data_IF_180014602646
#
_entry.id   IF_180014602646
#
_cell.length_a   1.000
_cell.length_b   1.000
_cell.length_c   1.000
_cell.angle_alpha   90.00
_cell.angle_beta   90.00
_cell.angle_gamma   90.00
#
_symmetry.space_group_name_H-M   'P 1'
#
loop_
_entity.id
_entity.type
_entity.pdbx_description
1 polymer ?
2 non-polymer ?
3 non-polymer ?
4 non-polymer ?
5 non-polymer ?
6 non-polymer ?
7 water ?
#
# COMPACT_ATOMS: atom_id res chain seq x y z
N UNK A 3 -3.07 15.56 27.26
CA UNK A 3 -3.51 16.46 26.19
C UNK A 3 -2.32 16.89 25.34
N UNK A 4 -1.11 16.55 25.80
CA UNK A 4 0.15 16.88 25.13
C UNK A 4 1.10 15.72 25.42
N UNK A 5 0.94 14.64 24.66
CA UNK A 5 1.54 13.34 24.97
C UNK A 5 3.00 13.25 24.56
N UNK A 6 3.75 12.42 25.29
CA UNK A 6 5.18 12.22 25.07
C UNK A 6 5.45 10.82 24.53
N UNK A 7 6.25 10.74 23.46
CA UNK A 7 6.80 9.48 22.97
C UNK A 7 8.32 9.54 23.12
N UNK A 8 8.91 8.46 23.62
CA UNK A 8 10.33 8.40 23.87
C UNK A 8 10.97 7.36 22.94
N UNK A 9 12.22 7.62 22.57
CA UNK A 9 13.08 6.61 21.97
C UNK A 9 14.00 6.08 23.07
N UNK A 10 14.01 4.77 23.28
CA UNK A 10 14.75 4.16 24.38
C UNK A 10 16.15 3.73 24.00
N UNK A 11 16.62 4.13 22.83
CA UNK A 11 18.01 3.93 22.43
C UNK A 11 18.77 5.25 22.35
N UNK A 12 18.09 6.34 21.97
CA UNK A 12 18.64 7.68 21.87
C UNK A 12 18.23 8.59 23.03
N UNK A 13 17.24 8.20 23.83
CA UNK A 13 16.67 9.00 24.91
C UNK A 13 16.04 10.30 24.38
N UNK A 14 15.64 10.30 23.12
CA UNK A 14 14.98 11.47 22.51
C UNK A 14 13.50 11.45 22.85
N UNK A 15 12.96 12.60 23.21
CA UNK A 15 11.54 12.73 23.54
C UNK A 15 10.88 13.67 22.57
N UNK A 16 9.72 13.28 22.06
CA UNK A 16 8.90 14.11 21.21
C UNK A 16 7.53 14.29 21.86
N UNK A 17 6.94 15.46 21.63
CA UNK A 17 5.62 15.79 22.17
C UNK A 17 4.61 15.78 21.04
N UNK A 18 3.54 15.03 21.22
CA UNK A 18 2.51 14.88 20.21
C UNK A 18 1.29 15.70 20.60
N UNK A 19 0.96 16.69 19.78
CA UNK A 19 -0.32 17.39 19.86
C UNK A 19 -1.19 17.15 18.63
N UNK A 20 -0.65 16.57 17.57
CA UNK A 20 -1.43 16.32 16.36
C UNK A 20 -2.56 15.33 16.62
N UNK A 21 -2.38 14.40 17.56
CA UNK A 21 -3.43 13.43 17.84
C UNK A 21 -4.72 14.10 18.30
N UNK A 22 -4.65 15.35 18.75
CA UNK A 22 -5.85 16.10 19.10
C UNK A 22 -6.74 16.36 17.88
N UNK A 23 -6.14 16.49 16.68
CA UNK A 23 -6.93 16.61 15.45
C UNK A 23 -7.43 15.25 14.95
N UNK A 24 -7.24 14.18 15.72
CA UNK A 24 -7.72 12.86 15.32
C UNK A 24 -9.23 12.83 15.35
N UNK A 25 -9.80 11.96 14.52
CA UNK A 25 -11.22 11.99 14.27
C UNK A 25 -11.82 10.61 14.48
N UNK A 26 -11.41 9.64 13.67
CA UNK A 26 -11.95 8.29 13.74
C UNK A 26 -11.45 7.57 14.99
N UNK A 27 -11.99 6.39 15.20
CA UNK A 27 -11.65 5.56 16.35
C UNK A 27 -10.70 4.43 15.94
N UNK A 28 -10.04 3.85 16.95
CA UNK A 28 -8.91 2.96 16.74
C UNK A 28 -9.23 1.47 16.94
N UNK A 29 -10.35 1.14 17.56
CA UNK A 29 -10.59 -0.21 18.03
C UNK A 29 -10.21 -0.42 19.49
N UNK A 30 -9.24 0.34 19.99
CA UNK A 30 -8.87 0.24 21.39
C UNK A 30 -9.85 1.00 22.27
N UNK A 31 -9.99 0.54 23.51
CA UNK A 31 -10.72 1.26 24.53
C UNK A 31 -9.81 1.46 25.73
N UNK A 32 -10.40 1.90 26.84
CA UNK A 32 -9.64 2.09 28.07
C UNK A 32 -9.24 0.75 28.70
N UNK A 33 -10.00 -0.31 28.46
CA UNK A 33 -9.76 -1.59 29.12
C UNK A 33 -9.29 -2.67 28.16
N UNK A 34 -9.03 -2.34 26.89
CA UNK A 34 -8.54 -3.34 25.96
C UNK A 34 -7.81 -2.69 24.81
N UNK A 35 -6.62 -3.18 24.51
CA UNK A 35 -5.84 -2.66 23.41
C UNK A 35 -5.88 -3.69 22.28
N UNK A 36 -6.24 -3.21 21.09
CA UNK A 36 -6.35 -4.07 19.91
C UNK A 36 -5.31 -3.69 18.86
N UNK A 37 -4.15 -3.21 19.31
CA UNK A 37 -3.13 -2.78 18.37
C UNK A 37 -2.51 -3.87 17.53
N UNK A 38 -2.84 -5.15 17.74
CA UNK A 38 -2.34 -6.22 16.90
C UNK A 38 -3.44 -6.90 16.09
N UNK A 39 -4.69 -6.43 16.20
CA UNK A 39 -5.74 -6.88 15.30
C UNK A 39 -5.45 -6.35 13.91
N UNK A 40 -5.46 -7.24 12.92
CA UNK A 40 -5.06 -6.87 11.55
C UNK A 40 -6.02 -5.85 10.93
N UNK A 41 -7.31 -6.18 10.89
CA UNK A 41 -8.33 -5.34 10.26
C UNK A 41 -9.31 -4.88 11.33
N UNK A 42 -9.19 -3.66 11.83
CA UNK A 42 -10.02 -3.25 12.97
C UNK A 42 -11.18 -2.34 12.60
N UNK A 43 -12.22 -2.32 13.45
CA UNK A 43 -13.35 -1.42 13.31
C UNK A 43 -13.43 -0.47 14.51
N UNK A 52 -23.85 3.82 1.84
CA UNK A 52 -24.03 5.11 1.18
C UNK A 52 -23.98 6.22 2.23
N UNK A 53 -23.49 7.40 1.84
CA UNK A 53 -23.37 8.55 2.73
C UNK A 53 -24.36 9.64 2.32
N UNK A 54 -24.86 10.37 3.31
CA UNK A 54 -25.91 11.37 3.12
C UNK A 54 -25.35 12.79 3.13
N UNK A 55 -26.18 13.73 2.69
CA UNK A 55 -25.72 15.11 2.54
C UNK A 55 -25.51 15.78 3.88
N UNK A 56 -26.23 15.32 4.91
CA UNK A 56 -26.00 15.81 6.26
C UNK A 56 -24.55 15.57 6.68
N UNK A 57 -24.11 14.32 6.60
CA UNK A 57 -22.77 13.97 7.04
C UNK A 57 -21.70 14.61 6.16
N UNK A 58 -22.01 14.88 4.89
CA UNK A 58 -20.93 15.10 3.93
C UNK A 58 -20.37 16.51 4.00
N UNK A 59 -21.14 17.50 4.46
CA UNK A 59 -20.61 18.86 4.47
C UNK A 59 -19.58 19.09 5.58
N UNK A 60 -19.81 18.66 6.83
CA UNK A 60 -18.73 18.77 7.82
C UNK A 60 -17.42 18.17 7.35
N UNK A 61 -17.47 17.03 6.68
CA UNK A 61 -16.28 16.38 6.14
C UNK A 61 -15.63 17.25 5.07
N UNK A 62 -16.42 17.79 4.15
CA UNK A 62 -15.89 18.71 3.15
C UNK A 62 -15.26 19.93 3.81
N UNK A 63 -15.99 20.55 4.76
CA UNK A 63 -15.51 21.76 5.42
C UNK A 63 -14.21 21.51 6.16
N UNK A 64 -14.17 20.46 6.98
CA UNK A 64 -12.95 20.14 7.69
C UNK A 64 -11.78 19.98 6.72
N UNK A 65 -11.98 19.24 5.64
CA UNK A 65 -10.89 19.04 4.69
C UNK A 65 -10.50 20.34 4.00
N UNK A 66 -11.49 21.18 3.65
CA UNK A 66 -11.16 22.43 2.98
C UNK A 66 -10.47 23.42 3.92
N UNK A 67 -10.82 23.38 5.20
CA UNK A 67 -10.18 24.26 6.17
C UNK A 67 -8.72 23.90 6.38
N UNK A 68 -8.36 22.61 6.23
CA UNK A 68 -6.96 22.26 6.32
C UNK A 68 -6.26 22.46 4.99
N UNK A 69 -6.97 22.31 3.87
CA UNK A 69 -6.36 22.60 2.57
C UNK A 69 -6.01 24.07 2.45
N UNK A 70 -6.95 24.96 2.78
CA UNK A 70 -6.67 26.38 2.64
C UNK A 70 -5.70 26.85 3.71
N UNK A 71 -5.71 26.22 4.88
CA UNK A 71 -4.68 26.52 5.87
C UNK A 71 -3.30 26.18 5.32
N UNK A 72 -3.20 25.06 4.58
CA UNK A 72 -1.90 24.60 4.11
C UNK A 72 -1.31 25.47 3.01
N UNK A 73 -2.12 26.30 2.36
CA UNK A 73 -1.62 27.20 1.34
C UNK A 73 -1.53 28.64 1.85
N UNK A 74 -1.58 28.83 3.17
CA UNK A 74 -1.45 30.14 3.81
C UNK A 74 -2.56 31.09 3.36
N UNK A 75 -3.77 30.56 3.22
CA UNK A 75 -4.97 31.34 2.97
C UNK A 75 -6.14 30.74 3.76
N UNK A 76 -5.90 30.45 5.03
CA UNK A 76 -6.94 30.00 5.95
C UNK A 76 -7.89 31.14 6.22
N UNK A 77 -9.14 31.00 5.78
CA UNK A 77 -10.18 31.97 6.07
C UNK A 77 -10.25 33.15 5.13
N UNK A 78 -9.43 33.18 4.08
CA UNK A 78 -9.50 34.25 3.09
C UNK A 78 -10.85 34.20 2.38
N UNK A 79 -11.09 35.15 1.46
CA UNK A 79 -12.33 35.12 0.70
C UNK A 79 -12.41 33.89 -0.18
N UNK A 80 -11.30 33.54 -0.85
CA UNK A 80 -11.29 32.37 -1.72
C UNK A 80 -11.66 31.10 -0.95
N UNK A 81 -11.30 31.04 0.33
CA UNK A 81 -11.74 29.94 1.19
C UNK A 81 -13.25 29.97 1.41
N UNK A 82 -13.78 31.12 1.82
CA UNK A 82 -15.21 31.23 2.10
C UNK A 82 -16.04 31.00 0.84
N UNK A 83 -15.58 31.55 -0.30
CA UNK A 83 -16.31 31.31 -1.54
C UNK A 83 -16.22 29.85 -1.95
N UNK A 84 -15.08 29.21 -1.72
CA UNK A 84 -14.96 27.79 -2.01
C UNK A 84 -15.78 26.96 -1.03
N UNK A 85 -15.84 27.40 0.24
CA UNK A 85 -16.69 26.72 1.21
C UNK A 85 -18.14 26.78 0.79
N UNK A 86 -18.65 27.99 0.49
CA UNK A 86 -20.04 28.12 0.08
C UNK A 86 -20.28 27.47 -1.28
N UNK A 87 -19.27 27.47 -2.15
CA UNK A 87 -19.43 26.79 -3.44
C UNK A 87 -19.68 25.31 -3.24
N UNK A 88 -18.89 24.66 -2.38
CA UNK A 88 -19.10 23.24 -2.08
C UNK A 88 -20.42 23.03 -1.35
N UNK A 89 -20.68 23.86 -0.33
CA UNK A 89 -21.97 23.84 0.34
C UNK A 89 -23.11 23.86 -0.68
N UNK A 90 -23.03 24.75 -1.65
CA UNK A 90 -24.10 24.84 -2.65
C UNK A 90 -24.15 23.60 -3.53
N UNK A 91 -22.99 23.10 -3.97
CA UNK A 91 -22.99 21.91 -4.80
C UNK A 91 -23.43 20.66 -4.03
N UNK A 92 -23.15 20.60 -2.73
CA UNK A 92 -23.68 19.50 -1.92
C UNK A 92 -25.20 19.62 -1.78
N UNK A 93 -25.71 20.85 -1.69
CA UNK A 93 -27.16 21.02 -1.69
C UNK A 93 -27.78 20.48 -2.97
N UNK A 94 -27.15 20.75 -4.11
CA UNK A 94 -27.76 20.48 -5.41
C UNK A 94 -27.72 18.99 -5.76
N UNK A 95 -26.56 18.34 -5.61
CA UNK A 95 -26.40 16.94 -5.99
C UNK A 95 -26.18 15.99 -4.80
N UNK A 96 -26.16 16.51 -3.58
CA UNK A 96 -25.81 15.71 -2.39
C UNK A 96 -24.42 15.07 -2.50
N UNK A 97 -23.58 15.62 -3.37
CA UNK A 97 -22.16 15.30 -3.43
C UNK A 97 -21.44 16.54 -3.96
N UNK A 98 -20.16 16.39 -4.32
CA UNK A 98 -19.42 17.50 -4.89
C UNK A 98 -18.17 16.98 -5.58
N UNK A 99 -17.40 17.90 -6.16
CA UNK A 99 -16.26 17.59 -7.00
C UNK A 99 -15.03 18.32 -6.49
N UNK A 100 -13.92 17.59 -6.35
CA UNK A 100 -12.66 18.17 -5.91
C UNK A 100 -11.97 18.91 -7.03
N UNK A 101 -11.44 20.11 -6.71
CA UNK A 101 -10.49 20.75 -7.62
C UNK A 101 -9.28 19.86 -7.81
N UNK A 102 -8.63 20.01 -8.96
CA UNK A 102 -7.39 19.25 -9.21
C UNK A 102 -6.38 19.44 -8.08
N UNK A 103 -6.19 20.70 -7.64
CA UNK A 103 -5.26 20.97 -6.55
C UNK A 103 -5.67 20.26 -5.27
N UNK A 104 -6.97 20.29 -4.94
CA UNK A 104 -7.47 19.65 -3.74
C UNK A 104 -7.30 18.14 -3.83
N UNK A 105 -7.47 17.58 -5.04
CA UNK A 105 -7.29 16.14 -5.21
C UNK A 105 -5.85 15.72 -4.95
N UNK A 106 -4.88 16.52 -5.40
CA UNK A 106 -3.46 16.18 -5.23
C UNK A 106 -3.06 16.35 -3.77
N UNK A 107 -3.55 17.43 -3.13
CA UNK A 107 -3.32 17.62 -1.71
C UNK A 107 -3.88 16.44 -0.91
N UNK A 108 -5.12 16.04 -1.20
CA UNK A 108 -5.72 14.94 -0.46
C UNK A 108 -4.95 13.65 -0.61
N UNK A 109 -4.57 13.32 -1.85
CA UNK A 109 -3.84 12.09 -2.09
C UNK A 109 -2.55 12.05 -1.28
N UNK A 110 -1.74 13.11 -1.37
CA UNK A 110 -0.47 13.14 -0.66
C UNK A 110 -0.65 13.00 0.85
N UNK A 111 -1.69 13.64 1.40
CA UNK A 111 -1.85 13.63 2.85
C UNK A 111 -2.47 12.34 3.36
N UNK A 112 -3.28 11.69 2.53
CA UNK A 112 -3.69 10.32 2.80
C UNK A 112 -2.48 9.42 3.04
N UNK A 113 -1.48 9.50 2.14
CA UNK A 113 -0.23 8.78 2.34
C UNK A 113 0.49 9.29 3.58
N UNK A 114 0.59 10.62 3.73
CA UNK A 114 1.24 11.18 4.90
C UNK A 114 0.67 10.62 6.19
N UNK A 115 -0.60 10.25 6.18
CA UNK A 115 -1.31 9.85 7.38
C UNK A 115 -1.37 8.35 7.58
N UNK A 116 -0.81 7.58 6.65
CA UNK A 116 -0.83 6.12 6.70
C UNK A 116 0.09 5.63 7.80
N UNK A 117 -0.46 5.34 8.98
CA UNK A 117 0.39 5.06 10.13
C UNK A 117 1.12 3.72 10.03
N UNK A 118 0.72 2.84 9.10
CA UNK A 118 1.42 1.57 8.89
C UNK A 118 2.52 1.64 7.84
N UNK A 119 2.72 2.79 7.18
CA UNK A 119 3.68 2.93 6.08
C UNK A 119 5.00 3.50 6.60
N UNK A 120 6.07 2.69 6.52
CA UNK A 120 7.41 3.11 6.93
C UNK A 120 8.08 4.03 5.93
N UNK A 121 7.53 4.17 4.72
CA UNK A 121 8.21 4.89 3.66
C UNK A 121 7.78 6.33 3.49
N UNK A 122 7.17 6.89 4.53
CA UNK A 122 6.48 8.16 4.38
C UNK A 122 7.40 9.36 4.29
N UNK A 123 8.73 9.20 4.41
CA UNK A 123 9.60 10.36 4.25
C UNK A 123 9.45 10.96 2.85
N UNK A 124 8.87 10.20 1.91
CA UNK A 124 8.70 10.56 0.52
C UNK A 124 7.31 11.12 0.21
N UNK A 125 6.47 11.31 1.24
CA UNK A 125 5.04 11.46 1.01
C UNK A 125 4.72 12.66 0.12
N UNK A 126 5.55 13.71 0.15
CA UNK A 126 5.25 14.90 -0.65
C UNK A 126 5.68 14.77 -2.11
N UNK A 127 6.50 13.77 -2.45
CA UNK A 127 6.95 13.54 -3.82
C UNK A 127 6.15 12.36 -4.36
N UNK A 128 4.99 12.69 -4.92
CA UNK A 128 3.96 11.73 -5.34
C UNK A 128 3.31 12.28 -6.60
N UNK A 129 3.22 11.46 -7.64
CA UNK A 129 2.68 11.85 -8.93
C UNK A 129 1.21 11.45 -8.96
N UNK A 130 0.32 12.41 -9.13
CA UNK A 130 -1.09 12.12 -9.06
C UNK A 130 -1.68 12.13 -10.46
N UNK A 131 -2.24 11.00 -10.85
CA UNK A 131 -2.86 10.86 -12.16
C UNK A 131 -4.36 10.90 -11.93
N UNK A 132 -4.99 11.97 -12.41
CA UNK A 132 -6.42 12.15 -12.25
C UNK A 132 -7.10 11.36 -13.36
N UNK A 133 -7.72 10.23 -13.01
CA UNK A 133 -8.46 9.45 -13.99
C UNK A 133 -9.97 9.60 -13.77
N UNK A 134 -10.40 10.74 -13.25
CA UNK A 134 -11.82 10.88 -12.95
C UNK A 134 -12.68 11.12 -14.18
N UNK A 135 -12.10 11.17 -15.40
CA UNK A 135 -12.89 11.21 -16.64
C UNK A 135 -13.13 9.82 -17.21
N UNK A 136 -12.64 8.78 -16.54
CA UNK A 136 -12.76 7.43 -17.07
C UNK A 136 -14.21 6.96 -17.00
N UNK A 137 -14.60 6.12 -17.96
CA UNK A 137 -15.95 5.60 -18.04
C UNK A 137 -16.04 4.09 -18.30
N UNK A 138 -14.97 3.45 -18.73
CA UNK A 138 -15.03 2.06 -19.19
C UNK A 138 -13.83 1.28 -18.66
N UNK A 139 -13.96 -0.05 -18.72
CA UNK A 139 -12.87 -0.94 -18.34
C UNK A 139 -11.64 -0.69 -19.19
N UNK A 140 -11.82 -0.54 -20.51
CA UNK A 140 -10.69 -0.28 -21.41
C UNK A 140 -9.97 0.99 -21.05
N UNK A 141 -10.71 2.06 -20.74
CA UNK A 141 -10.09 3.27 -20.26
C UNK A 141 -9.31 3.07 -18.96
N UNK A 142 -9.79 2.17 -18.08
CA UNK A 142 -9.02 1.86 -16.87
C UNK A 142 -7.70 1.18 -17.25
N UNK A 143 -7.76 0.17 -18.12
CA UNK A 143 -6.55 -0.49 -18.61
C UNK A 143 -5.54 0.52 -19.12
N UNK A 144 -6.01 1.44 -19.95
CA UNK A 144 -5.11 2.44 -20.51
C UNK A 144 -4.48 3.28 -19.41
N UNK A 145 -5.30 3.79 -18.49
CA UNK A 145 -4.78 4.58 -17.38
C UNK A 145 -3.80 3.76 -16.54
N UNK A 146 -4.09 2.48 -16.35
CA UNK A 146 -3.25 1.64 -15.50
C UNK A 146 -1.92 1.32 -16.18
N UNK A 147 -1.93 1.11 -17.51
CA UNK A 147 -0.68 0.86 -18.21
C UNK A 147 0.22 2.09 -18.17
N UNK A 148 -0.38 3.28 -18.32
CA UNK A 148 0.40 4.51 -18.24
C UNK A 148 0.95 4.71 -16.83
N UNK A 149 0.20 4.30 -15.82
CA UNK A 149 0.72 4.32 -14.45
C UNK A 149 1.98 3.47 -14.34
N UNK A 150 1.84 2.17 -14.64
CA UNK A 150 2.95 1.23 -14.58
C UNK A 150 4.18 1.77 -15.30
N UNK A 151 4.02 2.06 -16.60
CA UNK A 151 5.15 2.56 -17.39
C UNK A 151 5.81 3.78 -16.73
N UNK A 152 5.01 4.75 -16.29
CA UNK A 152 5.58 5.92 -15.63
C UNK A 152 6.27 5.52 -14.33
N UNK A 153 5.55 4.85 -13.42
CA UNK A 153 6.11 4.55 -12.11
C UNK A 153 7.38 3.69 -12.20
N UNK A 154 7.47 2.84 -13.21
CA UNK A 154 8.64 1.97 -13.32
C UNK A 154 9.87 2.75 -13.79
N UNK A 155 9.72 3.58 -14.82
CA UNK A 155 10.77 4.53 -15.21
C UNK A 155 12.11 3.83 -15.39
N UNK A 156 12.08 2.68 -16.05
CA UNK A 156 13.27 1.92 -16.39
C UNK A 156 13.99 1.42 -15.14
N UNK A 157 13.24 1.15 -14.06
CA UNK A 157 13.81 0.70 -12.82
C UNK A 157 14.19 1.81 -11.86
N UNK A 158 14.27 3.06 -12.32
CA UNK A 158 14.43 4.19 -11.41
C UNK A 158 13.03 4.59 -10.95
N UNK A 159 12.49 3.78 -10.01
CA UNK A 159 11.06 3.82 -9.72
C UNK A 159 10.64 5.18 -9.19
N UNK A 160 9.38 5.51 -9.43
CA UNK A 160 8.81 6.79 -9.05
C UNK A 160 7.44 6.52 -8.48
N UNK A 161 7.09 7.27 -7.45
CA UNK A 161 5.84 7.04 -6.73
C UNK A 161 4.70 7.69 -7.48
N UNK A 162 3.56 6.99 -7.51
CA UNK A 162 2.44 7.50 -8.27
C UNK A 162 1.14 6.90 -7.76
N UNK A 163 0.05 7.58 -8.05
CA UNK A 163 -1.28 7.09 -7.75
C UNK A 163 -2.18 7.48 -8.91
N UNK A 164 -3.10 6.57 -9.29
CA UNK A 164 -4.09 6.88 -10.32
C UNK A 164 -5.48 6.80 -9.71
N UNK A 165 -6.26 7.87 -9.86
CA UNK A 165 -7.49 8.06 -9.08
C UNK A 165 -8.68 8.01 -10.03
N UNK A 166 -9.49 6.97 -9.91
CA UNK A 166 -10.67 6.76 -10.73
C UNK A 166 -11.89 7.44 -10.12
N UNK A 167 -13.00 7.55 -10.86
CA UNK A 167 -14.13 8.38 -10.38
C UNK A 167 -14.64 7.94 -9.01
N UNK A 168 -15.05 8.93 -8.22
CA UNK A 168 -15.47 8.67 -6.86
C UNK A 168 -16.79 7.90 -6.84
N UNK A 169 -16.99 7.15 -5.77
CA UNK A 169 -18.26 6.46 -5.58
C UNK A 169 -19.39 7.48 -5.54
N UNK A 170 -20.55 7.12 -6.11
CA UNK A 170 -21.68 8.03 -6.08
C UNK A 170 -22.86 7.38 -5.36
N UNK A 171 -23.69 6.65 -6.09
CA UNK A 171 -24.84 5.99 -5.50
C UNK A 171 -24.42 4.83 -4.61
N UNK A 172 -23.38 4.09 -5.03
CA UNK A 172 -23.00 2.87 -4.38
C UNK A 172 -22.96 1.68 -5.32
N UNK A 173 -23.99 1.54 -6.18
CA UNK A 173 -23.98 0.47 -7.16
C UNK A 173 -23.12 0.80 -8.38
N UNK A 174 -22.79 2.07 -8.57
CA UNK A 174 -21.87 2.50 -9.61
C UNK A 174 -20.54 2.79 -8.93
N UNK A 175 -19.58 1.89 -9.14
CA UNK A 175 -18.36 1.85 -8.34
C UNK A 175 -17.24 1.35 -9.23
N UNK A 176 -16.18 2.13 -9.35
CA UNK A 176 -14.97 1.66 -10.01
C UNK A 176 -14.15 0.85 -9.03
N UNK A 177 -13.73 -0.35 -9.44
CA UNK A 177 -12.91 -1.22 -8.61
C UNK A 177 -11.91 -1.96 -9.49
N UNK A 178 -10.65 -2.00 -9.04
CA UNK A 178 -9.67 -2.96 -9.53
C UNK A 178 -9.78 -4.21 -8.66
N UNK A 179 -10.12 -5.34 -9.28
CA UNK A 179 -10.35 -6.54 -8.50
C UNK A 179 -9.05 -7.21 -8.06
N UNK A 180 -7.93 -6.93 -8.72
CA UNK A 180 -6.64 -7.39 -8.23
C UNK A 180 -6.31 -6.70 -6.92
N UNK A 181 -5.53 -7.39 -6.07
CA UNK A 181 -5.00 -6.73 -4.89
C UNK A 181 -3.77 -5.90 -5.22
N UNK A 182 -3.01 -6.29 -6.23
CA UNK A 182 -1.92 -5.48 -6.74
C UNK A 182 -1.97 -5.57 -8.27
N UNK A 183 -1.68 -4.45 -8.93
CA UNK A 183 -1.65 -4.44 -10.39
C UNK A 183 -0.83 -5.62 -10.92
N UNK A 184 0.29 -5.91 -10.28
CA UNK A 184 1.19 -6.99 -10.70
C UNK A 184 1.34 -8.00 -9.56
N UNK A 185 0.85 -9.23 -9.80
CA UNK A 185 0.96 -10.34 -8.87
C UNK A 185 1.18 -11.62 -9.65
N UNK A 186 1.86 -12.57 -9.02
CA UNK A 186 2.04 -13.89 -9.61
C UNK A 186 0.84 -14.78 -9.31
N UNK A 187 0.46 -15.59 -10.31
CA UNK A 187 -0.64 -16.53 -10.14
C UNK A 187 -0.28 -17.62 -9.14
N UNK A 188 -1.32 -18.27 -8.62
CA UNK A 188 -1.18 -19.40 -7.74
C UNK A 188 -2.20 -20.46 -8.07
N UNK A 189 -1.73 -21.69 -8.30
CA UNK A 189 -2.59 -22.79 -8.72
C UNK A 189 -2.45 -23.93 -7.72
N UNK A 190 -3.58 -24.44 -7.26
CA UNK A 190 -3.60 -25.67 -6.47
C UNK A 190 -3.24 -26.85 -7.36
N UNK A 191 -2.91 -27.97 -6.73
CA UNK A 191 -2.36 -29.10 -7.47
C UNK A 191 -3.22 -30.34 -7.29
N UNK A 192 -2.98 -31.41 -8.07
CA UNK A 192 -3.67 -32.68 -7.79
C UNK A 192 -3.42 -33.19 -6.37
N UNK A 193 -2.16 -33.22 -5.93
CA UNK A 193 -1.85 -33.70 -4.60
C UNK A 193 -2.10 -32.64 -3.51
N UNK A 194 -2.86 -31.60 -3.81
CA UNK A 194 -3.22 -30.59 -2.84
C UNK A 194 -2.15 -29.57 -2.55
N UNK A 195 -0.97 -29.67 -3.18
CA UNK A 195 0.07 -28.67 -2.98
C UNK A 195 -0.27 -27.41 -3.74
N UNK A 196 0.70 -26.54 -3.99
CA UNK A 196 0.42 -25.28 -4.65
C UNK A 196 1.62 -24.85 -5.49
N UNK A 197 1.36 -24.53 -6.75
CA UNK A 197 2.35 -23.90 -7.62
C UNK A 197 2.06 -22.40 -7.69
N UNK A 198 3.13 -21.61 -7.73
CA UNK A 198 2.99 -20.16 -7.74
C UNK A 198 2.78 -19.56 -6.37
N UNK A 199 1.88 -18.58 -6.29
CA UNK A 199 1.65 -17.83 -5.07
C UNK A 199 0.34 -18.26 -4.42
N UNK A 200 0.38 -18.95 -3.27
CA UNK A 200 -0.86 -19.41 -2.63
C UNK A 200 -1.80 -18.29 -2.21
N UNK A 201 -1.27 -17.08 -1.94
CA UNK A 201 -2.14 -15.97 -1.59
C UNK A 201 -3.17 -15.68 -2.66
N UNK A 202 -2.86 -15.95 -3.92
CA UNK A 202 -3.68 -15.52 -5.05
C UNK A 202 -4.51 -16.64 -5.65
N UNK A 203 -4.63 -17.79 -4.96
CA UNK A 203 -5.27 -18.95 -5.57
C UNK A 203 -6.74 -18.67 -5.88
N UNK A 204 -7.46 -18.05 -4.94
CA UNK A 204 -8.86 -17.74 -5.23
C UNK A 204 -8.98 -16.73 -6.36
N UNK A 205 -8.11 -15.71 -6.38
CA UNK A 205 -8.16 -14.75 -7.47
C UNK A 205 -7.78 -15.40 -8.79
N UNK A 206 -6.76 -16.27 -8.78
CA UNK A 206 -6.29 -16.90 -10.02
C UNK A 206 -7.40 -17.71 -10.68
N UNK A 207 -8.21 -18.40 -9.88
CA UNK A 207 -9.29 -19.18 -10.47
C UNK A 207 -10.51 -18.33 -10.83
N UNK A 208 -10.69 -17.18 -10.16
CA UNK A 208 -11.71 -16.24 -10.59
C UNK A 208 -11.42 -15.76 -12.01
N UNK A 209 -10.15 -15.45 -12.29
CA UNK A 209 -9.78 -15.05 -13.64
C UNK A 209 -10.04 -16.17 -14.64
N UNK A 210 -9.76 -17.42 -14.25
CA UNK A 210 -10.07 -18.53 -15.13
C UNK A 210 -11.57 -18.67 -15.33
N UNK A 211 -12.36 -18.32 -14.31
CA UNK A 211 -13.81 -18.32 -14.44
C UNK A 211 -14.27 -17.33 -15.49
N UNK A 212 -13.96 -16.04 -15.30
CA UNK A 212 -14.33 -15.00 -16.27
C UNK A 212 -13.61 -15.14 -17.60
N UNK A 213 -12.69 -16.09 -17.75
CA UNK A 213 -12.17 -16.38 -19.07
C UNK A 213 -10.68 -16.57 -19.24
N UNK A 214 -9.89 -16.39 -18.18
CA UNK A 214 -8.43 -16.47 -18.33
C UNK A 214 -8.02 -17.87 -18.77
N UNK A 215 -7.08 -17.92 -19.70
CA UNK A 215 -6.40 -19.15 -20.06
C UNK A 215 -5.04 -19.14 -19.36
N UNK A 216 -4.89 -20.01 -18.36
CA UNK A 216 -3.73 -19.90 -17.50
C UNK A 216 -2.55 -20.70 -18.07
N UNK A 217 -1.32 -20.17 -17.93
CA UNK A 217 -0.13 -20.91 -18.36
C UNK A 217 0.50 -21.70 -17.24
N UNK A 218 -0.33 -22.27 -16.36
CA UNK A 218 0.01 -22.95 -15.11
C UNK A 218 1.51 -23.11 -14.84
N UNK A 219 2.16 -22.03 -14.43
CA UNK A 219 3.54 -22.06 -13.98
C UNK A 219 3.72 -21.36 -12.64
N UNK A 220 4.97 -21.06 -12.29
CA UNK A 220 5.28 -20.44 -11.01
C UNK A 220 4.91 -18.96 -11.00
N UNK A 221 5.59 -18.20 -11.86
CA UNK A 221 5.55 -16.74 -11.82
C UNK A 221 4.79 -16.20 -13.03
N UNK A 222 3.52 -16.54 -13.12
CA UNK A 222 2.64 -16.08 -14.19
C UNK A 222 1.94 -14.81 -13.71
N UNK A 223 2.27 -13.69 -14.36
CA UNK A 223 1.65 -12.42 -14.02
C UNK A 223 0.16 -12.51 -14.33
N UNK A 224 -0.68 -12.26 -13.33
CA UNK A 224 -2.12 -12.34 -13.52
C UNK A 224 -2.60 -11.26 -14.47
N UNK A 225 -3.77 -11.41 -15.07
CA UNK A 225 -4.37 -10.32 -15.83
C UNK A 225 -5.08 -9.36 -14.88
N UNK A 226 -5.41 -8.19 -15.40
CA UNK A 226 -6.22 -7.26 -14.63
C UNK A 226 -7.69 -7.64 -14.74
N UNK A 227 -8.44 -7.43 -13.66
CA UNK A 227 -9.90 -7.54 -13.68
C UNK A 227 -10.44 -6.19 -13.26
N UNK A 228 -10.98 -5.44 -14.21
CA UNK A 228 -11.32 -4.04 -14.03
C UNK A 228 -12.83 -3.86 -14.13
N UNK A 229 -13.42 -3.24 -13.10
CA UNK A 229 -14.84 -2.95 -13.06
C UNK A 229 -15.04 -1.44 -13.11
N UNK A 230 -15.82 -0.98 -14.09
CA UNK A 230 -16.06 0.45 -14.29
C UNK A 230 -17.54 0.77 -14.13
N UNK A 231 -17.82 1.88 -13.46
CA UNK A 231 -19.19 2.37 -13.26
C UNK A 231 -20.14 1.26 -12.80
N UNK A 232 -19.64 0.38 -11.95
CA UNK A 232 -20.45 -0.67 -11.38
C UNK A 232 -20.76 -1.84 -12.30
N UNK A 233 -20.27 -1.85 -13.52
CA UNK A 233 -20.54 -2.98 -14.40
C UNK A 233 -19.66 -4.17 -14.01
N UNK A 234 -19.98 -5.33 -14.60
CA UNK A 234 -19.18 -6.52 -14.37
C UNK A 234 -17.76 -6.32 -14.89
N UNK A 235 -16.76 -6.92 -14.24
CA UNK A 235 -15.36 -6.64 -14.59
C UNK A 235 -14.88 -7.42 -15.80
N UNK A 236 -13.79 -6.92 -16.39
CA UNK A 236 -13.29 -7.39 -17.68
C UNK A 236 -11.78 -7.64 -17.62
N UNK A 237 -11.33 -8.73 -18.23
CA UNK A 237 -9.92 -9.12 -18.18
C UNK A 237 -9.08 -8.36 -19.19
N UNK A 238 -7.87 -7.96 -18.78
CA UNK A 238 -6.89 -7.34 -19.66
C UNK A 238 -5.49 -7.78 -19.27
N UNK A 239 -4.65 -8.07 -20.26
CA UNK A 239 -3.27 -8.49 -20.02
C UNK A 239 -2.34 -7.30 -20.17
N UNK A 240 -1.60 -7.00 -19.10
CA UNK A 240 -0.59 -5.93 -19.15
C UNK A 240 0.47 -6.32 -20.17
N UNK A 241 0.92 -5.42 -21.05
CA UNK A 241 1.94 -5.80 -22.03
C UNK A 241 3.22 -6.21 -21.32
N UNK A 242 3.72 -7.42 -21.57
CA UNK A 242 4.84 -7.94 -20.79
C UNK A 242 6.04 -7.02 -20.73
N UNK A 243 6.18 -6.15 -21.76
CA UNK A 243 7.27 -5.20 -21.77
C UNK A 243 7.15 -4.15 -20.68
N UNK A 244 5.94 -3.87 -20.20
CA UNK A 244 5.76 -2.91 -19.11
C UNK A 244 5.94 -3.53 -17.73
N UNK A 245 6.13 -4.84 -17.64
CA UNK A 245 6.19 -5.53 -16.35
C UNK A 245 7.65 -5.86 -16.09
N UNK A 246 8.30 -5.11 -15.21
CA UNK A 246 9.74 -5.27 -15.02
C UNK A 246 9.98 -6.31 -13.92
N UNK A 247 10.92 -7.21 -14.15
CA UNK A 247 11.17 -8.34 -13.26
C UNK A 247 12.67 -8.46 -12.99
N UNK A 248 12.99 -9.00 -11.80
CA UNK A 248 14.36 -9.12 -11.32
C UNK A 248 14.63 -10.60 -10.99
N UNK A 249 15.53 -11.28 -11.71
CA UNK A 249 15.93 -12.63 -11.29
C UNK A 249 16.85 -12.56 -10.08
N UNK A 250 16.66 -13.49 -9.15
CA UNK A 250 17.27 -13.43 -7.84
C UNK A 250 18.52 -14.29 -7.82
N UNK A 251 19.68 -13.64 -7.82
CA UNK A 251 20.95 -14.31 -7.58
C UNK A 251 21.53 -13.82 -6.26
N UNK A 252 22.49 -14.58 -5.78
CA UNK A 252 23.23 -14.33 -4.56
C UNK A 252 24.66 -13.93 -4.90
N UNK A 253 25.26 -13.01 -4.15
CA UNK A 253 26.62 -12.56 -4.46
C UNK A 253 27.72 -13.53 -4.03
N UNK A 254 27.36 -14.66 -3.41
CA UNK A 254 28.35 -15.66 -3.00
C UNK A 254 27.98 -17.04 -3.52
N UNK A 255 26.76 -17.46 -3.28
CA UNK A 255 26.31 -18.82 -3.59
C UNK A 255 25.79 -18.87 -5.02
N UNK A 256 26.47 -19.63 -5.87
CA UNK A 256 26.09 -19.72 -7.28
C UNK A 256 24.95 -20.70 -7.51
N UNK A 257 24.71 -21.64 -6.60
CA UNK A 257 23.51 -22.45 -6.73
C UNK A 257 22.25 -21.61 -6.57
N UNK A 258 22.38 -20.40 -6.04
CA UNK A 258 21.20 -19.58 -5.78
C UNK A 258 20.41 -19.33 -7.05
N UNK A 259 21.11 -19.18 -8.19
CA UNK A 259 20.39 -18.99 -9.45
C UNK A 259 19.58 -20.21 -9.81
N UNK A 260 20.06 -21.41 -9.45
CA UNK A 260 19.33 -22.63 -9.73
C UNK A 260 18.04 -22.71 -8.94
N UNK A 261 17.90 -21.91 -7.88
CA UNK A 261 16.60 -21.75 -7.26
C UNK A 261 15.59 -21.17 -8.25
N UNK A 262 16.06 -20.39 -9.22
CA UNK A 262 15.20 -19.91 -10.29
C UNK A 262 14.18 -18.90 -9.88
N UNK A 263 14.43 -18.16 -8.80
CA UNK A 263 13.47 -17.22 -8.27
C UNK A 263 13.53 -15.89 -9.02
N UNK A 264 12.43 -15.15 -8.93
CA UNK A 264 12.33 -13.82 -9.49
C UNK A 264 11.11 -13.16 -8.89
N UNK A 265 11.10 -11.84 -8.90
CA UNK A 265 9.97 -11.07 -8.41
C UNK A 265 9.86 -9.83 -9.27
N UNK A 266 8.71 -9.16 -9.16
CA UNK A 266 8.45 -8.00 -10.00
C UNK A 266 8.91 -6.74 -9.28
N UNK A 267 9.34 -5.77 -10.09
CA UNK A 267 9.97 -4.59 -9.51
C UNK A 267 9.01 -3.66 -8.80
N UNK A 268 7.76 -3.63 -9.23
CA UNK A 268 6.84 -2.53 -8.93
C UNK A 268 5.77 -3.01 -7.97
N UNK A 269 5.79 -2.56 -6.69
CA UNK A 269 4.66 -2.85 -5.80
C UNK A 269 3.60 -1.78 -5.98
N UNK A 270 2.41 -2.17 -6.44
CA UNK A 270 1.37 -1.20 -6.78
C UNK A 270 0.05 -1.76 -6.23
N UNK A 271 -0.39 -1.20 -5.11
CA UNK A 271 -1.53 -1.70 -4.36
C UNK A 271 -2.81 -1.11 -4.94
N UNK A 272 -3.81 -1.95 -5.16
CA UNK A 272 -4.99 -1.53 -5.89
C UNK A 272 -6.34 -1.87 -5.24
N UNK A 273 -6.38 -2.44 -4.04
CA UNK A 273 -7.65 -2.84 -3.43
C UNK A 273 -8.11 -1.89 -2.35
N UNK A 274 -7.44 -0.76 -2.17
CA UNK A 274 -7.73 0.11 -1.06
C UNK A 274 -8.61 1.28 -1.47
N UNK A 275 -9.19 1.93 -0.48
CA UNK A 275 -10.10 3.05 -0.68
C UNK A 275 -9.43 4.33 -0.20
N UNK A 276 -9.42 5.35 -1.05
CA UNK A 276 -8.91 6.67 -0.73
C UNK A 276 -10.09 7.55 -0.30
N UNK A 277 -9.99 8.14 0.88
CA UNK A 277 -11.04 9.01 1.39
C UNK A 277 -10.52 10.44 1.45
N UNK A 278 -11.17 11.36 0.73
CA UNK A 278 -10.80 12.77 0.74
C UNK A 278 -12.06 13.59 0.94
N UNK A 279 -12.06 14.46 1.95
CA UNK A 279 -13.18 15.36 2.17
C UNK A 279 -14.53 14.69 2.23
N UNK A 280 -14.60 13.47 2.78
CA UNK A 280 -15.85 12.73 2.80
C UNK A 280 -16.20 12.02 1.52
N UNK A 281 -15.41 12.21 0.47
CA UNK A 281 -15.62 11.54 -0.81
C UNK A 281 -14.80 10.26 -0.85
N UNK A 282 -15.34 9.24 -1.52
CA UNK A 282 -14.76 7.89 -1.50
C UNK A 282 -14.34 7.48 -2.90
N UNK A 283 -13.04 7.27 -3.09
CA UNK A 283 -12.46 6.79 -4.34
C UNK A 283 -12.11 5.32 -4.14
N UNK A 284 -12.94 4.43 -4.69
CA UNK A 284 -12.82 2.98 -4.50
C UNK A 284 -11.76 2.35 -5.37
N UNK A 285 -11.29 3.04 -6.41
CA UNK A 285 -10.25 2.56 -7.30
C UNK A 285 -9.16 3.62 -7.33
N UNK A 286 -8.05 3.34 -6.68
CA UNK A 286 -6.98 4.31 -6.56
C UNK A 286 -5.61 3.64 -6.43
N UNK A 287 -5.18 2.83 -7.41
CA UNK A 287 -3.90 2.12 -7.27
C UNK A 287 -2.73 3.06 -7.06
N UNK A 288 -1.90 2.75 -6.06
CA UNK A 288 -0.73 3.53 -5.72
C UNK A 288 0.50 2.65 -5.73
N UNK A 289 1.60 3.20 -6.21
CA UNK A 289 2.84 2.45 -6.30
C UNK A 289 3.96 3.29 -5.71
N UNK A 290 4.95 2.59 -5.14
CA UNK A 290 6.22 3.18 -4.79
C UNK A 290 7.33 2.23 -5.18
N UNK A 291 8.13 1.77 -4.21
CA UNK A 291 9.12 0.72 -4.43
C UNK A 291 9.14 -0.16 -3.19
N UNK A 292 10.01 -1.17 -3.20
CA UNK A 292 9.96 -2.24 -2.22
C UNK A 292 10.96 -2.01 -1.09
N UNK A 293 10.53 -2.28 0.13
CA UNK A 293 11.50 -2.62 1.16
C UNK A 293 11.87 -4.08 0.95
N UNK A 294 13.17 -4.38 1.10
CA UNK A 294 13.65 -5.71 0.74
C UNK A 294 12.94 -6.83 1.47
N UNK A 295 12.61 -6.63 2.74
CA UNK A 295 12.00 -7.69 3.54
C UNK A 295 10.63 -8.11 3.01
N UNK A 296 9.93 -7.23 2.31
CA UNK A 296 8.59 -7.61 1.84
C UNK A 296 8.67 -8.84 0.95
N UNK A 297 9.67 -8.89 0.07
CA UNK A 297 9.88 -10.03 -0.81
C UNK A 297 10.59 -11.15 -0.08
N UNK A 298 11.77 -10.84 0.48
CA UNK A 298 12.66 -11.89 0.97
C UNK A 298 12.17 -12.58 2.21
N UNK A 299 11.44 -11.87 3.07
CA UNK A 299 10.97 -12.42 4.34
C UNK A 299 9.55 -12.93 4.19
N UNK A 300 8.64 -12.04 3.78
CA UNK A 300 7.22 -12.34 3.75
C UNK A 300 6.82 -13.10 2.48
N UNK A 301 7.00 -12.47 1.29
CA UNK A 301 6.62 -13.13 0.04
C UNK A 301 7.27 -14.51 -0.11
N UNK A 302 8.55 -14.63 0.23
CA UNK A 302 9.29 -15.86 -0.04
C UNK A 302 9.21 -16.87 1.10
N UNK A 303 9.06 -16.41 2.35
CA UNK A 303 9.26 -17.29 3.51
C UNK A 303 8.07 -17.42 4.44
N UNK A 304 7.02 -16.59 4.29
CA UNK A 304 5.74 -16.89 4.93
C UNK A 304 5.37 -18.35 4.65
N UNK A 305 5.03 -19.08 5.71
CA UNK A 305 4.64 -20.48 5.54
C UNK A 305 3.51 -20.65 4.53
N UNK A 306 2.63 -19.66 4.41
CA UNK A 306 1.50 -19.69 3.51
C UNK A 306 1.77 -18.92 2.22
N UNK A 307 3.04 -18.67 1.91
CA UNK A 307 3.42 -18.01 0.66
C UNK A 307 4.30 -18.95 -0.16
N UNK A 308 5.47 -18.49 -0.62
CA UNK A 308 6.32 -19.37 -1.43
C UNK A 308 7.09 -20.38 -0.58
N UNK A 309 7.38 -20.04 0.68
CA UNK A 309 7.83 -21.00 1.69
C UNK A 309 9.13 -21.70 1.27
N UNK A 310 10.15 -20.89 0.95
CA UNK A 310 11.38 -21.41 0.38
C UNK A 310 12.46 -21.68 1.42
N UNK A 311 12.18 -21.42 2.70
CA UNK A 311 13.18 -21.67 3.76
C UNK A 311 13.69 -23.10 3.68
N UNK A 312 12.78 -24.06 3.46
CA UNK A 312 13.12 -25.45 3.16
C UNK A 312 14.29 -25.58 2.19
N UNK A 313 14.10 -25.11 0.95
CA UNK A 313 15.06 -25.39 -0.10
C UNK A 313 16.37 -24.64 0.09
N UNK A 314 16.29 -23.39 0.55
CA UNK A 314 17.52 -22.61 0.75
C UNK A 314 18.38 -23.25 1.83
N UNK A 315 17.75 -23.70 2.92
CA UNK A 315 18.51 -24.33 3.98
C UNK A 315 19.12 -25.64 3.52
N UNK A 316 18.43 -26.37 2.64
CA UNK A 316 19.00 -27.59 2.09
C UNK A 316 20.29 -27.31 1.34
N UNK A 317 20.26 -26.36 0.41
CA UNK A 317 21.43 -26.06 -0.41
C UNK A 317 22.56 -25.47 0.42
N UNK A 318 22.23 -24.83 1.54
CA UNK A 318 23.28 -24.34 2.43
C UNK A 318 23.88 -25.44 3.27
N UNK A 319 23.27 -26.62 3.28
CA UNK A 319 23.69 -27.77 4.09
C UNK A 319 23.68 -27.42 5.58
N UNK A 320 22.50 -27.08 6.07
CA UNK A 320 22.29 -26.65 7.45
C UNK A 320 21.71 -27.77 8.28
N UNK A 321 21.97 -27.70 9.59
CA UNK A 321 21.43 -28.62 10.56
C UNK A 321 19.93 -28.39 10.73
N UNK A 322 19.13 -29.01 9.88
CA UNK A 322 17.67 -28.83 9.90
C UNK A 322 16.96 -29.79 10.85
N UNK A 323 17.71 -30.63 11.57
CA UNK A 323 17.12 -31.50 12.57
C UNK A 323 16.50 -30.69 13.70
N UNK A 324 17.33 -29.93 14.41
CA UNK A 324 16.91 -29.20 15.59
C UNK A 324 16.35 -27.83 15.21
N UNK A 325 15.31 -27.42 15.94
CA UNK A 325 14.79 -26.07 15.83
C UNK A 325 15.84 -25.02 16.17
N UNK A 326 16.61 -25.28 17.23
CA UNK A 326 17.57 -24.39 17.88
C UNK A 326 18.91 -24.28 17.16
N UNK A 327 19.10 -24.97 16.03
CA UNK A 327 20.24 -24.63 15.19
C UNK A 327 20.08 -23.25 14.53
N UNK A 328 18.93 -22.60 14.69
CA UNK A 328 18.61 -21.35 14.00
C UNK A 328 18.91 -21.44 12.49
N UNK A 329 18.67 -22.62 11.92
CA UNK A 329 18.87 -22.77 10.49
C UNK A 329 17.87 -21.93 9.71
N UNK A 330 16.66 -21.72 10.26
CA UNK A 330 15.69 -20.87 9.58
C UNK A 330 16.18 -19.43 9.51
N UNK A 331 16.71 -18.92 10.63
CA UNK A 331 17.18 -17.53 10.68
C UNK A 331 18.37 -17.34 9.76
N UNK A 332 19.27 -18.32 9.71
CA UNK A 332 20.48 -18.22 8.92
C UNK A 332 20.17 -18.19 7.43
N UNK A 333 19.22 -19.01 6.99
CA UNK A 333 18.76 -19.04 5.61
C UNK A 333 17.87 -17.84 5.27
N UNK A 334 17.31 -17.19 6.28
CA UNK A 334 16.49 -16.00 6.06
C UNK A 334 17.35 -14.80 5.68
N UNK A 335 18.50 -14.65 6.35
CA UNK A 335 19.38 -13.52 6.04
C UNK A 335 19.98 -13.65 4.65
N UNK A 336 20.48 -14.85 4.29
CA UNK A 336 21.03 -15.05 2.94
C UNK A 336 20.03 -14.64 1.86
N UNK A 337 18.78 -15.10 1.98
CA UNK A 337 17.76 -14.78 1.00
C UNK A 337 17.57 -13.27 0.88
N UNK A 338 17.60 -12.55 2.00
CA UNK A 338 17.41 -11.11 1.88
C UNK A 338 18.68 -10.39 1.40
N UNK A 339 19.87 -10.96 1.61
CA UNK A 339 21.04 -10.42 0.93
C UNK A 339 20.86 -10.56 -0.58
N UNK A 340 20.23 -11.66 -1.01
CA UNK A 340 20.08 -11.98 -2.43
C UNK A 340 19.08 -11.07 -3.12
N UNK A 341 17.95 -10.78 -2.48
CA UNK A 341 16.96 -9.87 -3.07
C UNK A 341 17.57 -8.51 -3.27
N UNK A 342 18.19 -7.97 -2.22
CA UNK A 342 18.79 -6.65 -2.32
C UNK A 342 19.87 -6.62 -3.40
N UNK A 343 20.80 -7.58 -3.33
CA UNK A 343 21.86 -7.66 -4.32
C UNK A 343 21.30 -7.71 -5.73
N UNK A 344 20.26 -8.54 -5.95
CA UNK A 344 19.71 -8.70 -7.30
C UNK A 344 19.11 -7.39 -7.81
N UNK A 345 18.23 -6.78 -7.01
CA UNK A 345 17.61 -5.52 -7.40
C UNK A 345 18.65 -4.43 -7.64
N UNK A 346 19.64 -4.31 -6.76
CA UNK A 346 20.63 -3.24 -6.88
C UNK A 346 21.52 -3.41 -8.10
N UNK A 347 21.96 -4.65 -8.37
CA UNK A 347 22.80 -4.91 -9.53
C UNK A 347 22.10 -4.62 -10.84
N UNK A 348 20.78 -4.45 -10.81
CA UNK A 348 19.99 -4.17 -12.00
C UNK A 348 19.49 -2.73 -12.05
N UNK A 349 19.96 -1.87 -11.15
CA UNK A 349 19.54 -0.47 -11.10
C UNK A 349 18.02 -0.36 -10.92
N UNK A 350 17.43 -1.33 -10.24
CA UNK A 350 16.01 -1.25 -9.90
C UNK A 350 15.90 -0.86 -8.44
N UNK A 351 15.13 0.19 -8.19
CA UNK A 351 15.05 0.82 -6.87
C UNK A 351 14.55 -0.16 -5.82
N UNK A 352 15.30 -0.30 -4.73
CA UNK A 352 14.88 -1.07 -3.57
C UNK A 352 15.51 -0.42 -2.35
N UNK A 353 14.92 -0.62 -1.16
CA UNK A 353 15.49 -0.12 0.07
C UNK A 353 15.53 -1.27 1.08
N UNK A 354 16.56 -1.25 1.93
CA UNK A 354 16.75 -2.29 2.95
C UNK A 354 16.11 -1.86 4.25
N UNK A 355 15.66 -2.83 5.05
CA UNK A 355 14.94 -2.49 6.28
C UNK A 355 15.76 -1.56 7.17
N UNK A 356 17.10 -1.58 7.07
CA UNK A 356 17.91 -0.71 7.90
C UNK A 356 17.85 0.74 7.42
N UNK A 357 18.05 0.96 6.13
CA UNK A 357 17.95 2.31 5.58
C UNK A 357 16.54 2.85 5.72
N UNK A 358 15.53 2.01 5.48
CA UNK A 358 14.15 2.47 5.55
C UNK A 358 13.77 2.89 6.97
N UNK A 359 14.12 2.07 7.97
CA UNK A 359 13.71 2.41 9.32
C UNK A 359 14.42 3.67 9.82
N UNK A 360 15.70 3.83 9.47
CA UNK A 360 16.42 5.04 9.85
C UNK A 360 15.76 6.28 9.26
N UNK A 361 15.24 6.17 8.03
CA UNK A 361 14.59 7.32 7.41
C UNK A 361 13.28 7.64 8.10
N UNK A 362 12.56 6.61 8.58
CA UNK A 362 11.31 6.85 9.27
C UNK A 362 11.51 7.61 10.58
N UNK A 363 12.54 7.27 11.36
CA UNK A 363 12.86 8.07 12.53
C UNK A 363 13.16 9.50 12.13
N UNK A 364 13.94 9.68 11.06
CA UNK A 364 14.20 11.01 10.54
C UNK A 364 12.92 11.70 10.08
N UNK A 365 12.03 10.94 9.45
CA UNK A 365 10.71 11.46 9.10
C UNK A 365 9.88 11.79 10.34
N UNK A 366 9.98 10.97 11.38
CA UNK A 366 9.21 11.23 12.60
C UNK A 366 9.62 12.55 13.23
N UNK A 367 10.92 12.86 13.24
CA UNK A 367 11.40 14.10 13.82
C UNK A 367 10.83 15.32 13.10
N UNK A 368 10.69 15.23 11.78
CA UNK A 368 10.16 16.35 11.02
C UNK A 368 8.69 16.57 11.31
N UNK A 369 7.90 15.50 11.31
CA UNK A 369 6.47 15.63 11.53
C UNK A 369 6.18 16.20 12.91
N UNK A 370 6.77 15.62 13.95
CA UNK A 370 6.59 16.19 15.29
C UNK A 370 6.99 17.64 15.34
N UNK A 371 8.03 18.02 14.59
CA UNK A 371 8.51 19.40 14.61
C UNK A 371 7.55 20.33 13.88
N UNK A 372 7.31 20.08 12.59
CA UNK A 372 6.55 21.01 11.76
C UNK A 372 5.09 20.61 11.60
N UNK A 373 4.61 19.63 12.38
CA UNK A 373 3.20 19.22 12.30
C UNK A 373 2.58 18.87 13.64
N UNK A 374 3.36 18.73 14.71
CA UNK A 374 2.81 18.34 16.00
C UNK A 374 2.76 16.85 16.26
N UNK A 375 3.15 16.02 15.30
CA UNK A 375 3.10 14.59 15.52
C UNK A 375 3.12 13.82 14.22
N UNK A 376 3.06 12.51 14.36
CA UNK A 376 3.14 11.54 13.27
C UNK A 376 2.49 10.24 13.69
N UNK A 377 1.30 9.91 13.18
CA UNK A 377 0.66 8.64 13.55
C UNK A 377 1.48 7.48 13.03
N UNK A 378 1.69 6.48 13.88
CA UNK A 378 2.62 5.41 13.54
C UNK A 378 2.20 4.13 14.25
N UNK A 379 2.24 3.00 13.52
CA UNK A 379 1.76 1.70 13.97
C UNK A 379 2.97 0.79 14.12
N UNK A 380 3.51 0.77 15.35
CA UNK A 380 4.70 -0.01 15.68
C UNK A 380 4.62 -1.45 15.17
N UNK A 381 3.46 -2.09 15.33
CA UNK A 381 3.29 -3.49 14.91
C UNK A 381 3.63 -3.66 13.43
N UNK A 382 3.33 -2.64 12.62
CA UNK A 382 3.57 -2.68 11.18
C UNK A 382 4.84 -1.97 10.76
N UNK A 383 5.27 -0.95 11.51
CA UNK A 383 6.51 -0.24 11.16
C UNK A 383 7.75 -1.11 11.44
N UNK A 384 7.77 -1.90 12.53
CA UNK A 384 8.99 -2.69 12.79
C UNK A 384 9.15 -3.77 11.73
N UNK A 385 10.32 -3.91 11.10
CA UNK A 385 10.47 -4.90 9.99
C UNK A 385 10.31 -6.32 10.49
N UNK A 386 9.97 -7.26 9.59
CA UNK A 386 9.67 -8.64 10.01
C UNK A 386 10.89 -9.49 10.34
N UNK A 387 12.09 -8.90 10.40
CA UNK A 387 13.31 -9.58 10.83
C UNK A 387 14.25 -8.50 11.37
N UNK A 388 15.21 -8.92 12.19
CA UNK A 388 16.21 -8.01 12.74
C UNK A 388 15.57 -6.79 13.41
N UNK A 389 14.38 -7.00 14.00
CA UNK A 389 13.65 -5.95 14.68
C UNK A 389 14.47 -5.01 15.56
N UNK A 390 15.09 -5.54 16.62
CA UNK A 390 15.70 -4.67 17.62
C UNK A 390 17.05 -4.12 17.20
N UNK A 391 17.59 -4.55 16.05
CA UNK A 391 18.78 -3.91 15.52
C UNK A 391 18.41 -2.83 14.49
N UNK A 392 17.14 -2.42 14.45
CA UNK A 392 16.72 -1.23 13.70
C UNK A 392 16.16 -0.19 14.67
N UNK A 393 16.33 1.10 14.39
CA UNK A 393 15.98 2.13 15.37
C UNK A 393 14.50 2.21 15.73
N UNK A 394 13.58 1.67 14.93
CA UNK A 394 12.16 1.83 15.25
C UNK A 394 11.69 0.84 16.32
N UNK A 395 12.42 -0.24 16.56
CA UNK A 395 12.07 -1.14 17.67
C UNK A 395 12.06 -0.39 18.99
N UNK A 396 12.95 0.60 19.13
CA UNK A 396 13.19 1.30 20.38
C UNK A 396 12.42 2.61 20.47
N UNK A 397 11.58 2.89 19.48
CA UNK A 397 10.92 4.17 19.34
C UNK A 397 9.44 3.99 19.68
N UNK A 398 9.02 4.52 20.84
CA UNK A 398 7.60 4.60 21.15
C UNK A 398 6.87 5.33 20.02
N UNK A 399 5.66 4.86 19.70
CA UNK A 399 4.85 5.45 18.64
C UNK A 399 3.40 5.55 19.10
N UNK A 400 2.77 6.67 18.75
CA UNK A 400 1.35 6.89 18.98
C UNK A 400 0.59 6.65 17.68
N UNK A 401 -0.40 5.76 17.72
CA UNK A 401 -1.24 5.50 16.55
C UNK A 401 -2.59 6.18 16.72
N UNK A 402 -3.09 6.76 15.63
CA UNK A 402 -4.38 7.43 15.63
C UNK A 402 -4.73 7.75 14.18
N UNK A 403 -6.01 7.94 13.92
CA UNK A 403 -6.54 7.98 12.57
C UNK A 403 -6.84 9.42 12.19
N UNK A 404 -5.99 9.99 11.33
CA UNK A 404 -6.25 11.27 10.70
C UNK A 404 -6.79 11.06 9.29
N UNK A 405 -7.37 12.11 8.73
CA UNK A 405 -7.91 12.07 7.38
C UNK A 405 -7.39 13.27 6.60
N UNK A 406 -7.29 13.17 5.25
CA UNK A 406 -7.49 12.11 4.26
C UNK A 406 -6.80 10.80 4.58
N UNK A 407 -7.39 9.66 4.21
CA UNK A 407 -6.80 8.39 4.60
C UNK A 407 -7.03 7.33 3.53
N UNK A 408 -6.23 6.27 3.63
CA UNK A 408 -6.41 5.01 2.91
C UNK A 408 -7.10 4.01 3.83
N UNK A 409 -8.21 3.44 3.36
CA UNK A 409 -8.97 2.46 4.13
C UNK A 409 -9.09 1.16 3.37
N UNK A 410 -9.12 0.07 4.12
CA UNK A 410 -9.48 -1.23 3.58
C UNK A 410 -10.91 -1.21 3.13
N UNK A 411 -11.22 -2.09 2.19
CA UNK A 411 -12.57 -2.21 1.67
C UNK A 411 -12.82 -3.68 1.35
N UNK A 412 -14.06 -4.13 1.36
CA UNK A 412 -14.34 -5.53 0.99
C UNK A 412 -13.90 -5.83 -0.43
N UNK A 413 -13.66 -7.11 -0.69
CA UNK A 413 -13.37 -7.56 -2.04
C UNK A 413 -14.62 -7.43 -2.90
N UNK A 414 -14.49 -6.97 -4.15
CA UNK A 414 -15.69 -6.73 -4.96
C UNK A 414 -16.51 -7.99 -5.22
N UNK A 415 -15.89 -9.16 -5.29
CA UNK A 415 -16.66 -10.37 -5.61
C UNK A 415 -17.49 -10.86 -4.43
N UNK A 416 -17.27 -10.33 -3.23
CA UNK A 416 -18.12 -10.62 -2.08
C UNK A 416 -19.27 -9.63 -1.94
N UNK A 417 -19.29 -8.56 -2.73
CA UNK A 417 -20.27 -7.49 -2.56
C UNK A 417 -21.02 -7.10 -3.83
N UNK A 418 -20.52 -7.47 -5.02
CA UNK A 418 -21.01 -6.92 -6.28
C UNK A 418 -22.36 -7.56 -6.64
N UNK A 419 -23.41 -6.72 -6.66
CA UNK A 419 -24.72 -7.15 -7.14
C UNK A 419 -24.59 -7.47 -8.63
N UNK A 420 -24.43 -8.76 -8.94
CA UNK A 420 -23.95 -9.22 -10.23
C UNK A 420 -25.09 -9.30 -11.25
N UNK A 421 -24.72 -9.61 -12.49
CA UNK A 421 -25.65 -10.03 -13.55
C UNK A 421 -24.90 -10.82 -14.62
X LIG B 1 2.30 0.18 4.03
X LIG B 1 6.84 0.84 2.49
X LIG B 1 5.09 4.02 -0.78
X LIG B 1 0.75 3.92 1.33
X LIG B 1 3.64 -0.05 3.79
X LIG B 1 4.43 -1.20 4.21
X LIG B 1 5.69 -1.02 3.78
X LIG B 1 5.76 0.25 3.09
X LIG B 1 6.88 -1.99 3.97
X LIG B 1 3.87 -2.43 4.96
X LIG B 1 3.13 -3.20 3.88
X LIG B 1 2.98 -4.64 4.28
X LIG B 1 3.80 -5.11 5.11
X LIG B 1 2.04 -5.31 3.76
X LIG B 1 6.77 1.75 1.46
X LIG B 1 7.87 2.25 0.66
X LIG B 1 7.39 3.13 -0.22
X LIG B 1 5.96 3.22 -0.04
X LIG B 1 9.34 1.87 0.78
X LIG B 1 8.27 3.87 -1.26
X LIG B 1 7.99 5.12 -1.65
X LIG B 1 3.76 4.26 -0.52
X LIG B 1 2.88 5.12 -1.30
X LIG B 1 1.67 5.10 -0.72
X LIG B 1 1.75 4.22 0.44
X LIG B 1 3.36 5.89 -2.56
X LIG B 1 0.35 5.82 -1.10
X LIG B 1 0.22 6.70 -2.11
X LIG B 1 0.78 2.89 2.24
X LIG B 1 -0.34 2.42 3.01
X LIG B 1 0.08 1.39 3.77
X LIG B 1 1.49 1.15 3.47
X LIG B 1 -1.77 3.01 3.00
X LIG B 1 -0.78 0.57 4.78
X LIG B 1 -1.24 -0.70 4.08
X LIG B 1 -2.09 -1.55 5.00
X LIG B 1 -2.55 -1.04 6.06
X LIG B 1 -2.33 -2.73 4.63
X LIG B 1 4.50 0.81 3.14
X LIG B 1 5.61 2.37 1.00
X LIG B 1 3.05 3.74 0.53
X LIG B 1 1.89 2.10 2.54
X LIG B 1 3.87 2.56 2.16
X LIG C 1 3.37 -5.88 9.70
X LIG C 1 3.48 -5.70 8.35
X LIG C 1 4.31 -4.76 7.84
X LIG C 1 2.74 -6.45 7.50
X LIG C 1 1.90 -7.38 7.97
X LIG C 1 1.24 -8.05 7.15
X LIG C 1 1.78 -7.59 9.34
X LIG C 1 2.53 -6.81 10.21
X LIG C 1 0.93 -8.49 9.83
X LIG C 1 2.45 -6.99 11.56
X LIG C 1 0.47 -8.30 11.20
X LIG C 1 1.65 -8.04 12.14
X LIG C 1 -0.31 -9.51 11.72
X LIG C 1 0.43 -10.70 11.35
X LIG C 1 -0.52 -9.35 13.23
X LIG C 1 -1.24 -10.54 13.87
X LIG C 1 -1.28 -8.18 13.62
X LIG D 1 12.42 4.94 1.73
X LIG D 1 12.85 4.24 0.77
X LIG D 1 12.94 4.88 2.85
X LIG D 1 11.41 6.01 1.45
X LIG E 1 -4.13 0.09 21.84
X LIG F 1 3.58 1.54 -2.51
X LIG F 1 2.76 0.57 -3.06
X LIG F 1 3.16 -0.66 -2.53
X LIG F 1 4.20 -0.41 -1.68
X LIG F 1 5.01 -1.33 -0.79
X LIG F 1 3.04 -2.26 0.26
X LIG F 1 2.38 -1.05 0.54
X LIG F 1 1.04 -1.03 0.90
X LIG F 1 0.34 -2.22 1.03
X LIG F 1 0.98 -3.43 0.76
X LIG F 1 2.32 -3.45 0.37
X LIG F 1 0.20 -4.73 0.88
X LIG F 1 -1.06 -6.22 2.31
X LIG F 1 -1.28 -6.68 3.75
X LIG F 1 -2.19 -7.88 3.77
X LIG F 1 -3.45 -7.78 3.21
X LIG F 1 -4.32 -8.87 3.20
X LIG F 1 -3.90 -10.06 3.79
X LIG F 1 -2.64 -10.15 4.36
X LIG F 1 -1.78 -9.06 4.35
X LIG F 1 -0.42 -9.23 4.98
X LIG F 1 -4.80 -11.24 3.81
X LIG F 1 -4.25 -12.51 3.67
X LIG F 1 -5.06 -13.64 3.69
X LIG F 1 -6.43 -13.49 3.86
X LIG F 1 -6.98 -12.22 4.01
X LIG F 1 -6.17 -11.09 3.98
X LIG F 1 4.37 -2.31 -0.11
X LIG F 1 6.28 -1.20 -0.71
X LIG F 1 -0.36 -4.92 2.23
X LIG F 1 -0.49 -10.01 6.23
X LIG F 1 4.46 0.93 -1.63
#
# INVERSE_FOLDING_TARGET
CPRFLKVKNWETDVVLTDTLHLKSTLETGCTEHICMGSIMLPSQHTRKPEDVATKDQLFPLAKEFLDQYYSSIKRFGSKAHMDRLEEVNKEIESTSTYQLKDTELIYGAKHAWRNASRCVGRIQWSKLQVFDARDCTTAHGMFNYICNHVKYATNKGNLRSAITIFPQRTDGKHDFRVWNSQLIRYAGYKQPDGSTLGDPANVQFTEICIQQGWKAPRGRFDVLPLLLQANGNDPELFQIPPELVLEVPIRHPKFDWFKDLGLKWYGLPAVSNMLLEIGGLEFSACPFSGWYMGTEIGVRDYCDNSRYNILEEVAKKMDLDMRKTSSLWKDQALVEINIAVLYSFQSDKVTIVDHHSATESFIKHMENEYRCRGGCPADWVWIVPPMSGSITPVFHQEMLNYRLTPSFEYQPDPWNTHVWKG
HEM CHA CHB CHC CHD C1A C2A C3A C4A CMA CAA CBA CGA O1A O2A C1B C2B C3B C4B CMB CAB CBB C1C C2C C3C C4C CMC CAC CBC C1D C2D C3D C4D CMD CAD CBD CGD O1D O2D NA NB NC ND FE
H4B N1 C2 N2 N3 C4 O4 C4A C8A N5 N8 C6 C7 C9 O9 C10 C11 O10
ACT C O OXT CH3
ZN ZN
A1BT2 C02 C03 C04 C05 C06 C11 C12 C13 C14 C15 C16 C17 C19 C20 C21 C22 C23 C24 C25 C26 C27 C31 C32 C33 C34 C35 C36 N07 N08 N18 N28 O01
#
